data_IF_195940396654
#
_entry.id   IF_195940396654
#
_cell.length_a   1.000
_cell.length_b   1.000
_cell.length_c   1.000
_cell.angle_alpha   90.00
_cell.angle_beta   90.00
_cell.angle_gamma   90.00
#
_symmetry.space_group_name_H-M   'P 1'
#
loop_
_entity.id
_entity.type
_entity.pdbx_description
1 polymer ?
#
# COMPACT_ATOMS: atom_id res chain seq x y z
N UNK A 1 19.22 -0.16 -10.39
CA UNK A 1 18.15 0.81 -10.11
C UNK A 1 18.31 1.66 -11.51
N UNK A 2 17.36 2.03 -12.19
CA UNK A 2 17.54 3.35 -13.12
C UNK A 2 16.31 3.60 -13.25
N UNK A 3 15.95 4.82 -12.97
CA UNK A 3 14.90 5.48 -13.34
C UNK A 3 14.81 5.75 -14.76
N UNK A 4 13.41 5.82 -15.10
CA UNK A 4 12.69 6.02 -16.73
C UNK A 4 12.61 7.42 -16.69
N UNK A 5 12.45 8.02 -17.84
CA UNK A 5 11.94 9.41 -18.02
C UNK A 5 10.10 9.69 -17.63
N UNK A 6 9.65 8.26 -17.33
CA UNK A 6 8.21 8.71 -16.51
C UNK A 6 8.29 8.51 -15.26
N UNK A 7 9.57 8.52 -14.24
CA UNK A 7 9.92 8.72 -13.05
C UNK A 7 9.32 7.31 -12.23
N UNK A 8 8.96 6.11 -13.03
CA UNK A 8 9.19 4.27 -12.62
C UNK A 8 10.69 3.66 -12.24
N UNK A 9 11.06 3.50 -11.66
CA UNK A 9 11.62 2.63 -11.26
C UNK A 9 11.81 0.64 -11.93
N UNK A 10 13.11 0.56 -12.42
CA UNK A 10 13.14 -0.84 -12.85
C UNK A 10 14.40 -1.47 -12.39
N UNK A 11 14.02 -2.44 -11.54
CA UNK A 11 14.99 -3.36 -11.02
C UNK A 11 15.74 -4.09 -12.60
N UNK A 12 17.01 -4.23 -12.72
CA UNK A 12 17.73 -4.42 -13.75
C UNK A 12 17.93 -5.82 -13.52
N UNK A 13 17.71 -6.50 -12.05
CA UNK A 13 18.06 -7.98 -12.02
C UNK A 13 16.96 -9.04 -12.10
N UNK A 14 16.12 -8.49 -11.84
CA UNK A 14 14.66 -9.05 -11.90
C UNK A 14 13.65 -8.53 -12.83
N UNK A 15 13.91 -7.69 -13.62
CA UNK A 15 12.70 -6.79 -14.44
C UNK A 15 11.59 -5.99 -13.89
N UNK A 16 11.45 -6.37 -12.85
CA UNK A 16 10.36 -5.64 -11.97
C UNK A 16 10.67 -4.04 -12.37
N UNK A 17 9.39 -3.53 -12.45
CA UNK A 17 8.66 -1.89 -12.97
C UNK A 17 8.06 -1.81 -11.79
N UNK A 18 8.68 -1.54 -10.57
CA UNK A 18 7.75 0.08 -10.03
C UNK A 18 7.06 1.34 -10.81
N UNK A 19 6.12 1.14 -11.12
CA UNK A 19 5.26 2.08 -11.66
C UNK A 19 5.42 3.50 -10.59
N UNK A 20 5.54 4.30 -10.86
CA UNK A 20 5.42 5.21 -9.99
C UNK A 20 3.73 5.96 -9.80
N UNK A 21 3.46 5.32 -8.71
CA UNK A 21 2.02 5.35 -8.42
C UNK A 21 1.59 6.48 -8.29
N UNK A 22 0.35 6.82 -8.77
CA UNK A 22 -0.76 8.48 -8.37
C UNK A 22 -0.43 8.67 -7.18
N UNK A 23 0.44 9.64 -6.82
CA UNK A 23 0.20 10.31 -5.65
C UNK A 23 -1.34 10.66 -5.21
N UNK A 24 -2.65 10.19 -4.26
CA UNK A 24 -3.82 10.63 -4.40
C UNK A 24 -3.99 12.06 -3.72
N UNK A 25 -4.94 13.34 -4.03
CA UNK A 25 -4.94 14.68 -3.47
C UNK A 25 -5.31 13.86 -1.68
N UNK A 26 -4.81 14.74 -0.85
CA UNK A 26 -5.63 14.31 0.40
C UNK A 26 -6.62 14.46 0.87
N UNK A 27 -7.70 15.23 0.01
CA UNK A 27 -9.04 14.91 -0.13
C UNK A 27 -9.61 13.37 -0.66
N UNK A 28 -8.56 12.81 -1.26
CA UNK A 28 -9.50 11.23 -2.25
C UNK A 28 -8.48 10.47 -0.67
N UNK A 29 -8.14 10.79 0.55
CA UNK A 29 -8.02 9.90 1.53
C UNK A 29 -9.02 9.58 2.50
N UNK A 30 -9.63 8.96 2.93
CA UNK A 30 -10.50 9.15 4.12
C UNK A 30 -9.94 8.31 5.82
N UNK A 31 -10.29 8.98 6.29
CA UNK A 31 -9.93 8.33 7.94
C UNK A 31 -10.56 6.82 8.57
N UNK A 32 -10.13 5.76 8.05
CA UNK A 32 -10.99 4.95 8.34
C UNK A 32 -11.58 4.76 9.61
N UNK A 33 -11.25 5.14 10.95
CA UNK A 33 -12.04 5.79 11.82
C UNK A 33 -13.05 6.65 12.30
N UNK A 34 -13.00 7.57 11.75
CA UNK A 34 -13.70 8.85 11.71
C UNK A 34 -14.40 9.11 10.35
N UNK A 35 -14.32 8.26 9.06
CA UNK A 35 -14.18 8.82 7.63
C UNK A 35 -14.29 10.17 7.39
N UNK A 36 -13.44 10.57 8.19
CA UNK A 36 -13.09 12.47 7.42
C UNK A 36 -12.45 12.12 6.50
N UNK A 37 -12.69 13.38 5.32
CA UNK A 37 -11.35 13.45 4.36
C UNK A 37 -10.21 13.54 4.92
N UNK A 38 -8.35 13.12 4.90
CA UNK A 38 -7.87 13.83 5.34
C UNK A 38 -7.53 14.84 5.15
N UNK A 39 -6.37 15.77 5.84
CA UNK A 39 -5.56 16.77 5.30
C UNK A 39 -3.91 16.69 5.59
N UNK A 40 -3.20 17.68 4.64
CA UNK A 40 -2.02 17.32 4.41
C UNK A 40 -1.47 16.95 5.96
N UNK A 41 -0.33 16.55 6.32
CA UNK A 41 0.53 16.68 7.45
C UNK A 41 1.52 16.76 6.86
N UNK A 42 3.29 16.34 7.42
CA UNK A 42 4.39 16.51 6.93
C UNK A 42 4.20 16.02 5.47
N UNK A 43 5.37 16.77 4.60
CA UNK A 43 5.58 16.09 3.40
C UNK A 43 5.64 14.36 2.95
N UNK A 44 4.75 13.86 2.09
CA UNK A 44 3.99 12.97 2.13
C UNK A 44 3.43 12.09 3.15
N UNK A 45 2.76 12.76 3.86
CA UNK A 45 2.14 12.34 5.16
C UNK A 45 0.45 12.95 5.01
N UNK A 46 -0.43 11.58 5.10
CA UNK A 46 -1.55 12.63 5.48
C UNK A 46 -2.19 12.31 6.87
N UNK A 47 -3.28 13.20 7.47
CA UNK A 47 -3.07 12.48 8.61
C UNK A 47 -5.08 12.94 8.31
N UNK A 48 -5.46 12.73 9.72
CA UNK A 48 -6.94 12.84 10.28
C UNK A 48 -7.09 14.32 11.22
N UNK A 49 -8.00 15.03 10.67
CA UNK A 49 -7.97 16.22 11.86
C UNK A 49 -8.62 16.34 13.10
N UNK A 50 -9.20 15.19 13.12
CA UNK A 50 -10.27 14.73 14.13
C UNK A 50 -9.22 13.33 15.11
N UNK A 51 -8.45 12.99 14.92
CA UNK A 51 -7.93 11.67 15.48
C UNK A 51 -6.30 11.62 15.07
N UNK A 52 -5.83 10.43 15.67
CA UNK A 52 -4.59 10.14 15.82
C UNK A 52 -3.63 9.76 14.62
N UNK A 53 -4.96 9.52 13.54
CA UNK A 53 -4.58 8.75 12.47
C UNK A 53 -3.52 9.10 11.39
N UNK A 54 -2.06 8.78 11.25
CA UNK A 54 -1.24 9.25 10.00
C UNK A 54 -0.80 8.02 9.00
N UNK A 55 -0.81 8.31 7.82
CA UNK A 55 -0.65 7.39 7.07
C UNK A 55 0.48 7.91 5.89
N UNK A 56 1.77 7.32 5.30
CA UNK A 56 2.58 8.15 4.54
C UNK A 56 1.93 7.55 3.18
N UNK A 57 2.62 8.06 2.19
CA UNK A 57 2.07 7.83 0.78
C UNK A 57 2.26 6.90 0.44
N UNK A 58 3.39 6.10 0.39
CA UNK A 58 3.63 4.69 0.30
C UNK A 58 2.51 3.82 0.68
N UNK A 59 2.49 3.39 1.88
CA UNK A 59 1.30 3.19 2.90
C UNK A 59 -0.05 3.26 2.36
N UNK A 60 -0.10 4.13 2.10
CA UNK A 60 -1.46 4.13 1.06
C UNK A 60 -1.80 3.81 0.22
N UNK A 61 -1.19 4.23 -1.10
CA UNK A 61 -0.88 3.59 -2.21
C UNK A 61 -1.35 2.21 -1.76
N UNK A 62 -0.75 1.10 -1.05
CA UNK A 62 -0.55 0.04 -1.03
C UNK A 62 -2.16 -0.07 -0.19
N UNK A 63 -2.55 0.58 0.82
CA UNK A 63 -4.16 0.36 1.36
C UNK A 63 -4.77 0.36 0.51
N UNK A 64 -5.06 1.48 -0.61
CA UNK A 64 -6.14 1.50 -1.59
C UNK A 64 -6.08 0.46 -2.59
N UNK A 65 -4.83 0.24 -3.13
CA UNK A 65 -5.01 -1.31 -3.71
C UNK A 65 -5.53 -2.55 -3.17
N UNK A 66 -5.02 -2.80 -1.70
CA UNK A 66 -6.11 -4.12 -1.18
C UNK A 66 -7.20 -4.16 -1.33
N UNK A 67 -7.57 -2.90 -0.68
CA UNK A 67 -8.99 -2.30 -0.41
C UNK A 67 -9.96 -2.89 -2.24
N UNK A 68 -9.25 -2.16 -2.99
CA UNK A 68 -9.16 -2.47 -4.76
C UNK A 68 -9.14 -3.82 -4.63
N UNK A 69 -8.94 -4.74 -4.58
CA UNK A 69 -8.43 -5.99 -4.99
C UNK A 69 -9.99 -6.74 -4.24
N UNK A 70 -9.77 -6.52 -2.41
CA UNK A 70 -11.19 -7.33 -1.88
C UNK A 70 -12.47 -6.42 -2.09
N UNK A 71 -12.33 -5.87 -2.69
CA UNK A 71 -13.49 -5.17 -3.51
C UNK A 71 -14.07 -6.14 -4.69
N UNK A 72 -12.65 -5.98 -5.50
CA UNK A 72 -13.33 -6.54 -6.35
C UNK A 72 -13.77 -8.23 -7.01
N UNK A 73 -12.64 -8.92 -6.06
CA UNK A 73 -12.84 -10.14 -5.99
C UNK A 73 -12.70 -10.83 -4.08
N UNK A 74 -13.31 -10.71 -3.27
CA UNK A 74 -12.93 -11.12 -2.22
C UNK A 74 -12.65 -12.64 -1.99
N UNK A 75 -13.22 -13.63 -2.37
CA UNK A 75 -12.60 -14.89 -2.22
C UNK A 75 -11.17 -15.04 -2.63
N UNK A 76 -11.06 -14.82 -3.93
CA UNK A 76 -9.45 -14.62 -4.69
C UNK A 76 -8.70 -14.07 -3.66
N UNK A 77 -9.13 -12.65 -3.15
CA UNK A 77 -8.10 -12.25 -2.07
C UNK A 77 -7.67 -13.06 -0.87
N UNK A 78 -8.21 -13.43 -0.46
CA UNK A 78 -8.41 -13.84 0.98
C UNK A 78 -7.68 -15.23 0.51
N UNK A 79 -7.85 -16.24 -0.50
CA UNK A 79 -7.13 -17.10 -0.91
C UNK A 79 -5.32 -17.17 -1.21
N UNK A 80 -5.27 -15.24 -1.68
CA UNK A 80 -4.22 -15.05 -1.98
C UNK A 80 -3.03 -14.64 -1.05
N UNK A 81 -4.47 -13.92 0.26
CA UNK A 81 -3.56 -13.87 1.05
C UNK A 81 -3.08 -15.51 2.14
N UNK A 82 -3.99 -16.17 2.19
CA UNK A 82 -3.96 -17.59 2.98
C UNK A 82 -2.37 -18.08 2.43
N UNK A 83 -2.37 -18.04 1.17
CA UNK A 83 -1.38 -19.02 0.46
C UNK A 83 -0.09 -17.97 0.31
N UNK A 84 -0.14 -16.60 0.68
CA UNK A 84 0.76 -16.02 1.22
C UNK A 84 1.45 -16.18 2.89
N UNK A 85 0.83 -16.06 3.20
CA UNK A 85 0.78 -16.70 5.20
C UNK A 85 1.77 -17.90 5.10
N UNK A 86 0.92 -18.73 4.28
CA UNK A 86 1.23 -19.98 4.46
C UNK A 86 3.05 -19.96 4.07
N UNK A 87 3.46 -19.63 2.55
CA UNK A 87 4.73 -19.37 2.33
C UNK A 87 5.53 -19.03 3.48
N UNK A 88 5.11 -18.00 3.76
CA UNK A 88 6.02 -17.01 5.59
C UNK A 88 6.38 -17.75 6.15
N UNK A 89 5.47 -18.82 6.92
CA UNK A 89 5.12 -19.34 7.62
C UNK A 89 6.39 -20.92 7.50
N UNK A 90 5.81 -21.27 6.43
CA UNK A 90 7.17 -22.38 5.58
C UNK A 90 8.55 -21.36 5.69
N UNK A 91 9.14 -20.70 6.08
CA UNK A 91 10.70 -19.78 5.62
C UNK A 91 10.67 -19.64 7.26
N UNK A 92 10.18 -19.68 8.44
CA UNK A 92 10.47 -19.00 10.07
C UNK A 92 11.46 -19.74 10.23
N UNK A 93 12.10 -19.78 10.63
CA UNK A 93 13.21 -21.17 11.45
C UNK A 93 12.24 -21.48 12.45
N UNK A 94 12.69 -23.25 12.37
CA UNK A 94 12.29 -23.47 13.61
C UNK A 94 13.15 -23.21 14.63
N UNK A 95 12.80 -22.72 15.29
CA UNK A 95 13.69 -22.02 17.23
C UNK A 95 12.82 -23.23 18.20
N UNK A 96 13.86 -24.51 17.82
CA UNK A 96 14.62 -25.35 18.73
C UNK A 96 15.61 -25.05 20.05
#
# INVERSE_FOLDING_TARGET
MSQTAGGSWQCWTCGNTHLRARTPAAAEVECPHCRLPAVPGTPGWYRCSSCRWEIDEESQQVYADLVARLGADPDRFFADVQARTAHLRALEPAWT
#
